data_IF_644385185422
#
_entry.id   IF_644385185422
#
_cell.length_a   1.000
_cell.length_b   1.000
_cell.length_c   1.000
_cell.angle_alpha   90.00
_cell.angle_beta   90.00
_cell.angle_gamma   90.00
#
_symmetry.space_group_name_H-M   'P 1'
#
loop_
_entity.id
_entity.type
_entity.pdbx_description
1 polymer ?
#
# COMPACT_ATOMS: atom_id res chain seq x y z
N UNK A 1 0.79 3.58 -2.20
CA UNK A 1 -0.29 3.86 -2.04
C UNK A 1 -0.96 3.92 -0.52
N UNK A 2 -1.24 4.34 0.49
CA UNK A 2 -1.73 4.07 1.59
C UNK A 2 -3.16 4.77 1.43
N UNK A 3 -3.78 3.28 1.74
CA UNK A 3 -5.36 2.75 1.80
C UNK A 3 -5.91 3.54 3.16
N UNK A 4 -7.34 4.16 2.98
CA UNK A 4 -7.87 4.90 4.36
C UNK A 4 -9.17 4.45 4.52
N UNK A 5 -9.81 3.91 5.34
CA UNK A 5 -11.09 4.20 5.57
C UNK A 5 -11.60 5.09 6.97
N UNK A 6 -12.43 5.80 6.34
CA UNK A 6 -13.49 6.33 7.64
C UNK A 6 -14.65 5.35 8.29
N UNK A 7 -14.54 5.05 9.16
CA UNK A 7 -15.76 4.27 9.93
C UNK A 7 -16.47 5.02 10.42
N UNK A 8 -18.03 4.82 10.53
CA UNK A 8 -19.06 5.54 11.35
C UNK A 8 -19.84 4.68 12.77
N UNK A 9 -19.34 4.84 14.05
CA UNK A 9 -19.71 4.28 14.86
C UNK A 9 -21.40 4.44 15.01
N UNK A 10 -21.94 3.11 14.66
CA UNK A 10 -23.28 2.68 14.87
C UNK A 10 -24.22 2.27 15.86
N UNK A 11 -23.28 1.51 17.16
CA UNK A 11 -23.67 0.86 18.07
C UNK A 11 -22.58 1.22 19.11
N UNK A 12 -23.31 1.06 20.36
CA UNK A 12 -22.82 1.62 21.99
C UNK A 12 -22.15 0.61 22.63
N UNK A 13 -21.84 -0.92 22.13
CA UNK A 13 -21.25 -1.77 23.25
C UNK A 13 -19.96 -1.76 24.12
N UNK A 14 -19.58 -0.66 23.29
CA UNK A 14 -18.09 -0.17 24.61
C UNK A 14 -18.14 1.29 24.52
N UNK A 15 -17.81 1.45 25.29
CA UNK A 15 -17.15 2.96 25.88
C UNK A 15 -15.86 3.72 25.09
N UNK A 16 -16.53 4.53 24.01
CA UNK A 16 -15.96 5.59 22.95
C UNK A 16 -13.98 5.89 22.89
N UNK A 17 -14.10 6.29 24.68
CA UNK A 17 -12.93 6.55 25.00
C UNK A 17 -11.83 5.09 24.95
N UNK A 18 -12.17 4.17 24.90
CA UNK A 18 -11.39 3.05 24.53
C UNK A 18 -10.57 2.72 23.31
N UNK A 19 -11.52 3.82 22.42
CA UNK A 19 -11.01 3.56 21.11
C UNK A 19 -10.02 4.78 21.02
N UNK A 20 -8.56 4.23 21.33
CA UNK A 20 -6.91 5.23 20.96
C UNK A 20 -6.32 5.46 19.97
N UNK A 21 -6.12 6.33 19.32
CA UNK A 21 -5.33 6.50 18.09
C UNK A 21 -3.78 5.77 18.10
N UNK A 22 -3.66 5.05 17.49
CA UNK A 22 -1.99 4.67 17.23
C UNK A 22 -1.88 2.99 17.66
N UNK A 23 -3.63 2.57 17.87
CA UNK A 23 -3.70 1.09 18.26
C UNK A 23 -3.92 0.45 16.90
N UNK A 24 -4.06 -0.84 16.68
CA UNK A 24 -4.26 -1.75 15.91
C UNK A 24 -5.74 -1.87 15.73
N UNK A 25 -7.05 -1.78 15.28
CA UNK A 25 -7.87 -2.08 14.85
C UNK A 25 -8.57 -3.68 14.35
N UNK A 26 -8.84 -4.31 14.58
CA UNK A 26 -9.36 -5.54 13.97
C UNK A 26 -11.12 -5.30 14.01
N UNK A 27 -11.64 -6.80 12.57
CA UNK A 27 -12.47 -6.29 12.63
C UNK A 27 -13.81 -7.75 12.20
N UNK A 28 -14.19 -8.12 12.03
CA UNK A 28 -15.40 -9.31 12.14
C UNK A 28 -16.37 -8.54 11.10
N UNK A 29 -16.97 -9.54 9.82
CA UNK A 29 -18.62 -9.18 9.27
C UNK A 29 -19.41 -10.30 9.95
N UNK A 30 -19.30 -10.90 10.96
CA UNK A 30 -19.97 -11.19 11.29
C UNK A 30 -19.98 -11.19 13.49
N UNK A 31 -20.50 -11.23 14.05
CA UNK A 31 -20.60 -11.27 15.46
C UNK A 31 -19.41 -11.99 16.10
N UNK A 32 -18.75 -13.06 15.71
CA UNK A 32 -18.34 -14.42 16.13
C UNK A 32 -17.32 -13.46 16.53
N UNK A 33 -16.68 -13.71 17.54
CA UNK A 33 -15.22 -13.21 18.42
C UNK A 33 -14.02 -14.14 17.45
N UNK A 34 -14.53 -15.28 16.83
CA UNK A 34 -13.36 -16.14 15.95
C UNK A 34 -13.05 -15.54 14.84
N UNK A 35 -13.92 -14.70 14.29
CA UNK A 35 -13.70 -14.25 12.76
C UNK A 35 -12.98 -12.92 12.54
N UNK A 36 -12.38 -12.32 13.82
CA UNK A 36 -11.48 -11.24 13.79
C UNK A 36 -10.49 -11.11 13.17
N UNK A 37 -10.02 -10.49 12.20
CA UNK A 37 -8.94 -10.11 11.22
C UNK A 37 -8.53 -8.56 11.84
N UNK A 38 -6.92 -8.21 11.03
CA UNK A 38 -6.63 -7.37 11.34
C UNK A 38 -7.23 -6.36 10.16
N UNK A 39 -7.77 -5.19 11.04
CA UNK A 39 -8.38 -4.24 9.59
C UNK A 39 -6.92 -3.14 9.73
N UNK A 40 -6.40 -2.67 10.77
CA UNK A 40 -5.03 -1.85 10.12
C UNK A 40 -5.13 -0.81 11.60
N UNK A 41 -4.43 0.33 11.26
CA UNK A 41 -3.83 1.52 12.15
C UNK A 41 -5.00 2.58 12.56
N UNK A 42 -4.99 3.09 13.97
CA UNK A 42 -6.31 3.80 14.14
C UNK A 42 -5.09 5.51 13.95
N UNK A 43 -6.13 5.88 12.62
CA UNK A 43 -5.14 7.34 12.68
C UNK A 43 -5.60 8.77 13.13
N UNK A 44 -7.18 8.86 13.47
CA UNK A 44 -7.90 9.48 13.91
C UNK A 44 -8.99 8.41 14.31
N UNK A 45 -9.93 9.56 15.79
CA UNK A 45 -10.53 8.54 16.23
C UNK A 45 -11.29 9.74 16.81
N UNK A 46 -12.80 9.93 16.81
CA UNK A 46 -13.53 11.11 17.48
C UNK A 46 -14.93 10.10 17.93
N UNK A 47 -16.06 10.34 18.90
CA UNK A 47 -16.87 9.74 19.85
C UNK A 47 -17.29 8.76 18.27
N UNK A 48 -17.72 9.49 17.01
CA UNK A 48 -18.73 9.03 16.04
C UNK A 48 -18.30 8.35 15.10
N UNK A 49 -16.58 8.50 15.05
CA UNK A 49 -16.11 8.28 13.96
C UNK A 49 -14.71 8.17 13.82
N UNK A 50 -13.93 6.99 13.07
CA UNK A 50 -12.64 6.27 13.01
C UNK A 50 -12.52 6.53 11.81
N UNK A 51 -10.54 7.27 11.60
CA UNK A 51 -10.03 7.37 10.41
C UNK A 51 -8.85 6.30 10.73
N UNK A 52 -9.01 4.89 9.53
CA UNK A 52 -8.12 3.91 10.08
C UNK A 52 -7.29 3.85 8.35
N UNK A 53 -5.60 3.79 8.73
CA UNK A 53 -5.01 3.20 7.76
C UNK A 53 -5.53 2.11 7.42
N UNK A 54 -5.57 1.39 6.41
CA UNK A 54 -5.54 -0.18 6.34
C UNK A 54 -4.64 -0.68 5.89
N UNK A 55 -4.28 -1.95 6.06
CA UNK A 55 -3.67 -3.09 5.55
C UNK A 55 -3.82 -3.65 4.46
N UNK A 56 -3.41 -3.08 3.14
CA UNK A 56 -4.25 -3.63 1.59
C UNK A 56 -3.87 -5.26 1.72
N UNK A 57 -5.08 -5.88 2.56
CA UNK A 57 -5.72 -7.10 2.56
C UNK A 57 -4.31 -8.42 2.70
N UNK A 58 -4.85 -8.86 4.06
CA UNK A 58 -5.10 -10.33 4.22
C UNK A 58 -5.67 -10.37 2.90
N UNK A 59 -4.91 -11.32 1.97
CA UNK A 59 -5.55 -11.77 0.52
C UNK A 59 -6.84 -13.00 0.88
N UNK A 60 -7.44 -13.13 2.14
CA UNK A 60 -8.22 -13.68 2.34
C UNK A 60 -9.53 -12.77 2.62
N UNK A 61 -9.71 -11.60 2.33
CA UNK A 61 -10.89 -10.79 2.52
C UNK A 61 -10.11 -9.71 0.84
N UNK A 62 -11.89 -9.66 0.49
CA UNK A 62 -11.33 -8.80 -0.85
C UNK A 62 -12.26 -7.41 -0.68
N UNK A 63 -12.04 -6.58 -1.68
CA UNK A 63 -11.94 -5.12 -1.93
C UNK A 63 -13.45 -5.27 -1.58
N UNK A 64 -14.38 -6.38 -2.88
CA UNK A 64 -16.11 -5.84 -2.39
C UNK A 64 -16.64 -6.07 -1.23
N UNK A 65 -16.09 -7.54 -0.28
CA UNK A 65 -16.50 -7.49 1.06
C UNK A 65 -15.89 -5.85 2.54
N UNK A 66 -15.43 -5.09 1.99
CA UNK A 66 -15.07 -4.03 2.99
C UNK A 66 -15.35 -2.34 2.26
N UNK A 67 -16.58 -2.49 1.59
CA UNK A 67 -17.14 -0.98 0.48
C UNK A 67 -17.74 -0.64 1.18
N UNK A 68 -17.89 0.58 1.12
CA UNK A 68 -18.82 2.15 1.40
C UNK A 68 -20.30 1.20 1.37
N UNK A 69 -20.84 0.90 2.70
CA UNK A 69 -21.50 1.00 2.91
C UNK A 69 -21.98 -0.06 4.11
N UNK A 70 -20.87 -0.96 4.20
CA UNK A 70 -20.70 -2.44 4.57
C UNK A 70 -20.64 -1.88 5.84
N UNK A 71 -21.49 -3.11 7.00
CA UNK A 71 -21.17 -2.94 8.48
C UNK A 71 -20.50 -3.68 8.39
N UNK A 72 -19.08 -3.65 9.81
CA UNK A 72 -18.06 -4.64 10.37
C UNK A 72 -18.86 -4.34 11.84
N UNK A 73 -18.10 -5.66 12.69
CA UNK A 73 -17.87 -5.31 14.09
C UNK A 73 -16.17 -5.20 14.08
N UNK A 74 -15.92 -4.44 15.29
CA UNK A 74 -14.60 -3.75 15.28
C UNK A 74 -14.26 -3.63 16.72
N UNK A 75 -13.14 -4.50 16.89
CA UNK A 75 -11.91 -4.77 18.57
C UNK A 75 -10.86 -4.25 18.53
N UNK A 76 -10.22 -4.23 19.36
CA UNK A 76 -8.82 -3.41 19.17
C UNK A 76 -7.54 -4.38 19.78
N UNK A 77 -8.60 -5.85 20.10
CA UNK A 77 -7.53 -6.88 19.71
C UNK A 77 -7.81 -8.31 19.06
N UNK A 78 -6.81 -9.08 18.64
CA UNK A 78 -7.74 -10.62 17.86
C UNK A 78 -8.25 -11.49 19.04
N UNK A 79 -7.18 -11.85 20.05
CA UNK A 79 -7.68 -12.94 21.18
C UNK A 79 -8.94 -12.24 22.35
N UNK A 80 -10.00 -12.77 21.98
CA UNK A 80 -11.32 -12.84 23.14
C UNK A 80 -11.89 -11.93 23.77
N UNK A 81 -11.90 -10.66 23.04
CA UNK A 81 -12.38 -9.16 23.24
C UNK A 81 -13.66 -9.33 22.79
N UNK A 82 -15.06 -9.06 23.73
CA UNK A 82 -16.16 -8.71 22.71
C UNK A 82 -15.64 -7.60 21.79
N UNK A 83 -16.90 -7.67 20.60
CA UNK A 83 -17.46 -6.73 19.58
C UNK A 83 -17.50 -5.03 20.76
N UNK A 84 -16.37 -4.42 20.28
CA UNK A 84 -16.14 -2.87 20.77
C UNK A 84 -17.48 -2.63 19.89
N UNK A 85 -17.78 -2.13 19.38
CA UNK A 85 -18.83 -1.49 18.46
C UNK A 85 -19.07 -2.17 17.24
N UNK A 86 -20.08 -2.13 16.56
CA UNK A 86 -20.73 -2.03 14.87
C UNK A 86 -20.05 -0.72 14.33
N UNK A 87 -19.73 -0.51 13.43
CA UNK A 87 -19.21 0.64 12.74
C UNK A 87 -19.24 0.59 11.03
N UNK A 88 -20.22 1.43 10.33
CA UNK A 88 -20.41 1.75 8.97
C UNK A 88 -18.98 1.83 8.57
N UNK A 89 -18.78 1.55 7.33
CA UNK A 89 -17.83 2.00 5.86
C UNK A 89 -18.50 3.34 5.50
N UNK A 90 -18.01 4.72 5.67
CA UNK A 90 -19.07 5.15 5.37
C UNK A 90 -17.62 6.55 3.58
N UNK A 91 -16.66 5.59 3.87
CA UNK A 91 -15.35 6.23 2.97
C UNK A 91 -14.10 5.28 2.86
N UNK A 92 -13.43 4.92 1.39
CA UNK A 92 -12.67 4.04 1.04
C UNK A 92 -11.83 5.34 0.17
N UNK A 93 -10.60 5.05 0.36
CA UNK A 93 -9.84 6.24 -0.38
C UNK A 93 -8.34 6.01 -0.23
N UNK A 94 -7.81 5.97 -1.58
CA UNK A 94 -6.31 5.95 -1.43
C UNK A 94 -5.62 7.26 -1.65
N UNK A 95 -4.30 7.25 -0.81
CA UNK A 95 -3.67 8.67 -0.89
C UNK A 95 -2.29 8.12 -1.62
N UNK A 96 -1.79 8.93 -2.45
CA UNK A 96 -0.03 8.97 -2.73
C UNK A 96 0.85 9.04 -1.54
N UNK A 97 1.62 7.58 -1.42
CA UNK A 97 2.90 7.40 -0.82
C UNK A 97 3.88 8.73 -1.31
N UNK A 98 4.83 9.19 -0.34
CA UNK A 98 5.94 10.15 -1.20
C UNK A 98 7.18 9.51 -0.12
N UNK A 99 8.21 10.13 -0.42
CA UNK A 99 9.36 9.54 -0.27
C UNK A 99 9.40 9.93 1.70
N UNK A 100 8.99 10.64 2.21
CA UNK A 100 8.88 11.02 3.65
C UNK A 100 8.23 10.43 4.50
N UNK A 101 7.43 9.18 3.92
CA UNK A 101 7.21 7.99 4.35
C UNK A 101 7.45 7.37 4.35
N UNK A 102 8.84 7.00 3.81
CA UNK A 102 9.95 5.81 4.18
C UNK A 102 10.92 6.06 4.57
N UNK A 103 11.66 5.51 5.53
CA UNK A 103 13.55 5.94 5.53
C UNK A 103 14.22 5.30 4.32
N UNK A 104 15.10 6.43 3.78
CA UNK A 104 15.59 6.08 2.67
C UNK A 104 17.15 6.27 3.36
N UNK A 105 17.52 5.05 3.12
CA UNK A 105 18.69 5.08 3.72
C UNK A 105 20.25 4.97 2.82
N UNK A 106 19.71 4.09 1.54
CA UNK A 106 20.97 3.88 0.63
C UNK A 106 20.34 4.56 -0.79
N UNK A 107 20.18 5.29 -1.36
CA UNK A 107 19.92 5.85 -2.40
C UNK A 107 20.59 5.62 -3.92
N UNK A 108 20.20 5.02 -5.17
CA UNK A 108 21.06 5.27 -6.07
C UNK A 108 21.77 6.67 -6.47
N UNK A 109 22.85 7.07 -6.18
CA UNK A 109 23.34 8.04 -6.49
C UNK A 109 24.36 7.63 -7.90
N UNK A 110 24.70 9.25 -8.64
CA UNK A 110 25.03 9.13 -10.15
C UNK A 110 26.36 8.08 -10.17
N UNK A 111 27.30 8.30 -8.86
CA UNK A 111 28.48 8.17 -9.10
C UNK A 111 28.42 6.09 -8.68
N UNK A 112 27.08 5.51 -8.02
CA UNK A 112 27.08 4.70 -7.77
C UNK A 112 26.26 3.71 -8.76
N UNK A 113 25.99 4.68 -9.98
CA UNK A 113 24.47 3.90 -10.92
C UNK A 113 24.72 2.77 -12.19
N UNK A 114 24.50 2.23 -11.93
CA UNK A 114 24.41 1.46 -13.29
C UNK A 114 23.07 1.46 -14.37
N UNK A 115 23.49 2.18 -15.43
CA UNK A 115 21.99 2.53 -16.63
C UNK A 115 22.09 0.80 -17.14
N UNK A 116 20.38 0.88 -17.48
CA UNK A 116 19.67 -0.27 -17.83
C UNK A 116 18.79 0.39 -18.78
N UNK A 117 19.29 -0.40 -19.94
CA UNK A 117 18.17 0.03 -21.08
C UNK A 117 16.75 -1.01 -21.23
N UNK A 118 15.72 -0.41 -20.68
CA UNK A 118 14.79 -1.06 -20.29
C UNK A 118 13.35 -0.30 -20.69
N UNK A 119 12.69 -0.73 -21.87
CA UNK A 119 11.16 -0.93 -22.25
C UNK A 119 9.94 -1.49 -21.99
N UNK A 120 9.22 -0.50 -21.52
CA UNK A 120 7.37 -1.47 -20.89
C UNK A 120 6.57 -0.14 -21.24
N UNK A 121 5.69 -0.11 -21.85
CA UNK A 121 4.38 0.44 -22.27
C UNK A 121 3.60 0.25 -21.47
N UNK A 122 2.97 1.49 -20.82
CA UNK A 122 2.26 1.33 -20.02
C UNK A 122 0.76 2.31 -20.02
N UNK A 123 -0.28 1.79 -19.64
CA UNK A 123 -1.64 3.11 -20.21
C UNK A 123 -1.57 4.13 -19.15
N UNK A 124 -2.53 5.45 -19.08
CA UNK A 124 -2.38 6.24 -18.25
C UNK A 124 -3.23 5.50 -16.76
N UNK A 125 -4.02 4.65 -16.78
CA UNK A 125 -4.30 3.79 -15.04
C UNK A 125 -3.34 3.30 -14.66
N UNK A 126 -2.38 2.35 -15.42
CA UNK A 126 -1.22 1.75 -14.79
C UNK A 126 -0.09 2.90 -14.06
N UNK A 127 0.48 4.22 -14.64
CA UNK A 127 0.63 5.38 -14.39
C UNK A 127 0.21 6.11 -13.23
N UNK A 128 -0.73 6.12 -12.98
CA UNK A 128 -1.70 6.96 -11.95
C UNK A 128 -1.42 5.68 -10.60
N UNK A 129 -1.55 4.29 -10.98
CA UNK A 129 -0.96 3.56 -10.08
C UNK A 129 0.25 3.33 -9.81
N UNK A 130 1.21 3.95 -10.28
CA UNK A 130 3.05 4.17 -10.48
C UNK A 130 2.93 5.15 -9.45
N UNK A 131 2.17 6.32 -9.82
CA UNK A 131 2.26 7.50 -9.09
C UNK A 131 1.62 7.57 -7.43
N UNK A 132 0.68 6.87 -7.13
CA UNK A 132 0.23 6.39 -6.16
C UNK A 132 1.26 5.65 -5.33
N UNK A 133 2.37 5.21 -5.90
CA UNK A 133 3.38 4.21 -5.06
C UNK A 133 2.98 2.62 -4.58
N UNK A 134 3.78 2.27 -3.22
CA UNK A 134 3.56 1.34 -2.75
C UNK A 134 4.37 1.82 -0.96
N UNK A 135 3.17 1.64 -0.31
CA UNK A 135 3.74 1.20 1.04
C UNK A 135 3.53 0.17 1.96
N UNK A 136 5.10 -0.70 2.58
CA UNK A 136 5.05 -1.86 3.07
C UNK A 136 4.30 -1.66 4.27
N UNK A 137 3.56 -2.47 4.63
CA UNK A 137 2.59 -2.91 5.70
C UNK A 137 3.35 -2.97 7.09
N UNK A 138 3.88 -4.40 6.64
CA UNK A 138 5.09 -4.70 7.47
C UNK A 138 6.57 -5.28 7.05
N UNK A 139 7.55 -5.93 7.99
CA UNK A 139 8.94 -5.49 6.98
C UNK A 139 8.75 -7.40 6.25
N UNK A 140 7.67 -7.60 6.41
CA UNK A 140 7.57 -9.14 5.45
C UNK A 140 6.90 -8.69 3.82
N UNK A 141 6.46 -7.88 3.88
CA UNK A 141 6.53 -6.64 2.34
C UNK A 141 7.46 -5.59 1.89
N UNK A 142 8.46 -7.05 0.97
CA UNK A 142 9.39 -6.39 0.59
C UNK A 142 9.80 -5.08 0.17
N UNK A 143 8.68 -4.69 -0.63
CA UNK A 143 9.24 -3.41 -0.98
C UNK A 143 8.24 -2.25 -0.98
N UNK A 144 8.81 -1.03 -0.62
CA UNK A 144 8.61 0.55 -0.47
C UNK A 144 8.34 0.88 -1.97
N UNK A 145 7.72 2.02 -2.60
CA UNK A 145 7.30 2.15 -3.94
C UNK A 145 6.82 3.84 -3.64
N UNK A 146 7.72 5.08 -4.04
CA UNK A 146 6.93 5.90 -4.24
C UNK A 146 7.61 6.55 -6.09
N UNK A 147 6.82 7.92 -6.28
CA UNK A 147 7.06 8.32 -7.76
C UNK A 147 7.61 10.05 -7.19
N UNK A 148 8.19 10.91 -7.92
CA UNK A 148 8.15 11.59 -7.59
C UNK A 148 8.81 12.54 -9.12
N UNK A 149 7.71 13.63 -9.85
CA UNK A 149 8.57 13.75 -11.18
C UNK A 149 9.12 12.74 -12.12
N UNK A 150 7.42 11.81 -12.53
CA UNK A 150 8.33 11.19 -13.78
C UNK A 150 8.63 9.86 -13.31
N UNK A 151 9.73 10.31 -11.96
CA UNK A 151 10.49 8.80 -11.76
C UNK A 151 10.01 8.47 -10.38
N UNK A 152 9.94 6.50 -10.39
CA UNK A 152 9.58 5.94 -9.61
C UNK A 152 10.77 5.17 -8.83
N UNK A 153 10.64 5.46 -7.35
CA UNK A 153 12.06 4.44 -6.62
C UNK A 153 11.26 3.09 -6.07
N UNK A 154 12.00 2.16 -6.20
CA UNK A 154 11.48 0.86 -5.40
C UNK A 154 13.00 0.69 -4.68
N UNK A 155 12.46 0.76 -3.32
CA UNK A 155 13.20 0.47 -1.98
C UNK A 155 13.04 -0.57 -1.31
N UNK A 156 13.78 -1.81 -0.70
CA UNK A 156 13.82 -2.89 0.13
C UNK A 156 13.05 -1.86 1.45
N UNK A 157 11.56 -2.06 1.95
CA UNK A 157 10.88 -2.48 3.40
C UNK A 157 12.09 -2.58 4.34
N UNK A 158 12.65 -3.32 4.46
CA UNK A 158 13.17 -3.33 5.96
C UNK A 158 14.89 -2.88 6.08
N UNK A 159 15.41 -2.63 5.08
CA UNK A 159 16.21 -1.56 4.67
C UNK A 159 16.32 -0.41 4.27
N UNK A 160 15.21 0.36 3.90
CA UNK A 160 14.91 1.42 3.31
C UNK A 160 16.40 1.98 2.11
N UNK A 161 17.22 0.72 1.52
CA UNK A 161 17.87 0.48 0.15
C UNK A 161 16.97 0.99 -1.03
N UNK A 162 17.48 1.84 -1.71
CA UNK A 162 16.83 1.95 -3.08
C UNK A 162 17.49 0.79 -4.15
N UNK A 163 16.59 0.21 -4.35
CA UNK A 163 17.12 -1.06 -5.47
C UNK A 163 16.92 -0.83 -6.88
N UNK A 164 16.43 -0.10 -6.96
CA UNK A 164 16.12 0.18 -8.56
C UNK A 164 15.37 1.56 -8.87
N UNK A 165 15.24 2.59 -9.61
CA UNK A 165 14.30 3.85 -9.92
C UNK A 165 14.21 3.77 -11.54
N UNK A 166 13.20 4.09 -11.78
CA UNK A 166 12.78 4.59 -13.85
C UNK A 166 11.83 5.57 -13.59
N UNK A 167 12.48 5.99 -14.91
CA UNK A 167 11.32 6.88 -15.34
C UNK A 167 10.07 6.91 -16.35
N UNK A 168 8.62 7.56 -16.34
CA UNK A 168 7.98 7.55 -16.76
C UNK A 168 8.10 8.82 -17.67
N UNK A 169 7.69 7.82 -19.15
CA UNK A 169 8.07 8.98 -20.38
C UNK A 169 6.83 8.90 -20.96
N UNK A 170 5.92 10.22 -21.27
CA UNK A 170 4.69 10.46 -21.96
C UNK A 170 5.16 9.91 -23.70
N UNK A 171 3.89 8.90 -23.65
CA UNK A 171 4.55 8.73 -26.04
C UNK A 171 3.54 9.51 -26.19
N UNK A 172 2.21 9.49 -26.15
CA UNK A 172 0.77 9.87 -25.93
C UNK A 172 -0.58 10.42 -25.32
N UNK A 173 -1.70 10.47 -25.77
CA UNK A 173 -2.30 11.18 -24.42
C UNK A 173 -2.88 10.05 -23.58
N UNK A 174 -2.74 8.82 -23.98
CA UNK A 174 -3.18 7.66 -23.33
C UNK A 174 -2.04 6.66 -22.78
N UNK A 175 -1.00 6.50 -23.68
CA UNK A 175 0.57 5.74 -23.17
C UNK A 175 1.47 6.56 -22.80
N UNK A 176 1.83 5.44 -21.74
CA UNK A 176 3.24 5.96 -21.22
C UNK A 176 4.44 4.75 -21.63
N UNK A 177 5.90 5.38 -21.17
CA UNK A 177 6.87 4.37 -21.61
C UNK A 177 7.65 4.30 -19.99
N UNK A 178 7.88 3.03 -19.29
CA UNK A 178 9.00 3.15 -18.27
C UNK A 178 9.81 3.00 -19.48
N UNK A 179 11.14 3.71 -19.02
CA UNK A 179 12.51 4.07 -19.68
C UNK A 179 13.44 4.14 -18.83
N UNK A 180 14.87 3.64 -18.97
CA UNK A 180 16.15 3.97 -18.47
C UNK A 180 15.98 3.84 -16.86
N UNK A 181 16.07 2.70 -16.61
CA UNK A 181 16.26 1.97 -15.25
C UNK A 181 17.55 1.95 -14.63
N UNK A 182 17.45 3.03 -13.21
CA UNK A 182 19.07 3.05 -12.67
C UNK A 182 19.19 1.98 -11.56
N UNK A 183 20.24 1.41 -11.45
CA UNK A 183 20.73 0.35 -10.68
C UNK A 183 21.57 0.37 -10.03
N UNK A 184 21.63 0.00 -8.05
CA UNK A 184 22.98 0.28 -7.87
C UNK A 184 24.46 -0.90 -8.80
N UNK A 185 25.54 -0.23 -8.84
CA UNK A 185 26.21 -0.91 -9.66
C UNK A 185 26.76 -2.40 -8.41
N UNK A 186 26.65 -2.40 -7.05
CA UNK A 186 27.26 -3.58 -6.16
C UNK A 186 26.15 -4.78 -6.39
N UNK A 187 25.12 -4.33 -7.09
CA UNK A 187 24.06 -5.80 -7.37
C UNK A 187 24.75 -6.78 -8.14
N UNK A 188 25.27 -7.45 -7.76
CA UNK A 188 25.90 -8.77 -8.30
C UNK A 188 25.13 -9.49 -8.83
N UNK A 189 24.57 -9.18 -10.11
CA UNK A 189 23.81 -10.29 -11.05
C UNK A 189 24.17 -9.46 -12.53
N UNK A 190 24.16 -10.38 -13.22
CA UNK A 190 24.17 -10.20 -15.02
C UNK A 190 23.12 -9.46 -15.11
N UNK A 191 23.66 -8.36 -16.29
CA UNK A 191 22.57 -7.19 -16.99
C UNK A 191 21.08 -7.95 -17.09
N UNK A 192 21.33 -8.94 -17.55
CA UNK A 192 19.95 -9.86 -18.09
C UNK A 192 19.21 -10.24 -17.33
N UNK A 193 19.64 -10.64 -15.85
CA UNK A 193 19.11 -11.13 -14.62
C UNK A 193 18.31 -10.12 -13.87
N UNK A 194 19.08 -8.56 -13.96
CA UNK A 194 18.40 -7.45 -13.63
C UNK A 194 17.41 -7.05 -13.78
N UNK A 195 17.38 -7.14 -15.09
CA UNK A 195 16.34 -6.44 -16.15
C UNK A 195 15.38 -7.43 -15.80
N UNK A 196 15.54 -8.96 -15.93
CA UNK A 196 14.49 -10.04 -16.29
C UNK A 196 13.91 -10.02 -14.40
N UNK A 197 14.64 -9.68 -13.56
CA UNK A 197 14.08 -9.20 -11.94
C UNK A 197 13.14 -8.18 -11.69
N UNK A 198 13.40 -6.85 -12.28
CA UNK A 198 13.03 -5.82 -12.40
C UNK A 198 11.61 -5.86 -13.13
N UNK A 199 11.50 -6.48 -14.79
CA UNK A 199 10.35 -7.10 -15.10
C UNK A 199 9.40 -7.35 -14.49
N UNK A 200 9.34 -8.73 -13.97
CA UNK A 200 8.94 -9.24 -12.84
C UNK A 200 8.21 -8.36 -11.62
N UNK A 201 9.22 -7.79 -11.00
CA UNK A 201 8.74 -6.69 -10.03
C UNK A 201 7.67 -5.70 -10.61
N UNK A 202 8.13 -5.30 -11.87
CA UNK A 202 6.90 -3.71 -12.38
C UNK A 202 5.40 -4.61 -12.74
N UNK A 203 5.23 -5.81 -13.51
CA UNK A 203 4.73 -6.81 -13.89
C UNK A 203 4.07 -7.06 -12.88
N UNK A 204 4.28 -7.63 -11.61
CA UNK A 204 3.77 -8.10 -10.52
C UNK A 204 2.93 -7.17 -9.68
N UNK A 205 3.64 -5.70 -10.03
CA UNK A 205 2.89 -4.32 -9.77
C UNK A 205 1.44 -4.40 -10.58
N UNK A 206 1.47 -4.10 -11.76
CA UNK A 206 0.65 -4.30 -12.33
C UNK A 206 0.03 -5.24 -12.25
N UNK A 207 -0.30 -6.18 -12.20
CA UNK A 207 -1.16 -7.56 -12.23
C UNK A 207 -1.95 -7.33 -10.88
N UNK A 208 -1.35 -6.89 -9.69
CA UNK A 208 -1.75 -6.01 -8.24
C UNK A 208 -2.73 -4.83 -8.49
N UNK A 209 -2.26 -3.85 -9.10
CA UNK A 209 -3.41 -3.07 -9.67
C UNK A 209 -4.52 -3.69 -10.27
N UNK A 210 -4.83 -5.05 -10.80
CA UNK A 210 -5.84 -5.18 -11.35
C UNK A 210 -6.86 -6.27 -10.48
N UNK A 211 -6.36 -5.95 -9.51
CA UNK A 211 -6.90 -6.74 -8.25
C UNK A 211 -7.40 -6.08 -7.34
N UNK A 212 -6.85 -4.42 -7.54
CA UNK A 212 -7.73 -3.60 -6.69
C UNK A 212 -8.82 -2.57 -7.21
N UNK A 213 -8.47 -2.24 -8.57
CA UNK A 213 -9.27 -1.76 -9.56
C UNK A 213 -10.49 -2.59 -10.10
N UNK A 214 -10.10 -4.11 -10.14
CA UNK A 214 -11.16 -4.84 -10.89
C UNK A 214 -12.34 -5.34 -9.74
#
# INVERSE_FOLDING_TARGET
>A
MKETLELEIISDHVPKDKITTERSLYYALTESPLDYRYLGRIIASDKTKLKIDTFLFDQLVTHAQVGVGTSIFIANDDESSLPLSKAKVVKRYFSRVTKDDWETKEPITADKEELLDFEMTINEEQKAFFELGTYPLSMDHKWFMYCENDIFHFLRSWTGKEFFKGELVKIDQEQWKITTIKTDKTWQASRSEKLLYIQELIEGKIEYMDTILG
#
